data_IF_133931877205
#
_entry.id   IF_133931877205
#
_cell.length_a   1.000
_cell.length_b   1.000
_cell.length_c   1.000
_cell.angle_alpha   90.00
_cell.angle_beta   90.00
_cell.angle_gamma   90.00
#
_symmetry.space_group_name_H-M   'P 1'
#
loop_
_entity.id
_entity.type
_entity.pdbx_description
1 polymer ?
#
# COMPACT_ATOMS: atom_id res chain seq x y z
N UNK A 1 32.30 14.87 -11.43
CA UNK A 1 31.85 13.04 -11.42
C UNK A 1 32.37 12.50 -9.92
N UNK A 2 31.50 12.21 -8.91
CA UNK A 2 31.26 11.43 -7.90
C UNK A 2 29.87 10.48 -7.49
N UNK A 3 29.67 9.47 -8.02
CA UNK A 3 28.53 9.20 -8.14
C UNK A 3 28.54 8.76 -6.20
N UNK A 4 27.25 9.35 -5.52
CA UNK A 4 27.49 9.19 -4.05
C UNK A 4 25.79 8.15 -3.79
N UNK A 5 26.29 7.07 -3.40
CA UNK A 5 25.53 5.49 -3.18
C UNK A 5 24.04 6.00 -3.28
N UNK A 6 23.68 5.23 -4.40
CA UNK A 6 22.71 4.82 -4.48
C UNK A 6 22.05 3.40 -2.90
N UNK A 7 21.98 3.41 -2.29
CA UNK A 7 21.42 2.46 -0.90
C UNK A 7 20.67 1.87 -1.28
N UNK A 8 20.06 0.94 -1.66
CA UNK A 8 19.11 0.09 -1.95
C UNK A 8 18.47 -0.76 -0.45
N UNK A 9 18.89 0.51 0.42
CA UNK A 9 18.12 -0.49 1.37
C UNK A 9 17.35 1.05 2.52
N UNK A 10 16.51 1.88 1.39
CA UNK A 10 15.83 2.54 2.56
C UNK A 10 14.25 2.83 1.48
N UNK A 11 13.88 1.58 1.09
CA UNK A 11 12.53 1.01 0.52
C UNK A 11 11.74 1.02 1.58
N UNK A 12 10.50 1.75 1.75
CA UNK A 12 9.71 2.16 2.82
C UNK A 12 8.75 0.78 2.31
N UNK A 13 8.61 -0.02 3.36
CA UNK A 13 7.82 -1.68 3.38
C UNK A 13 6.49 -1.25 3.64
N UNK A 14 5.94 -2.36 2.75
CA UNK A 14 4.13 -2.32 2.32
C UNK A 14 3.92 -2.58 4.17
N UNK A 15 2.09 -2.11 4.27
CA UNK A 15 1.86 -2.40 5.60
C UNK A 15 1.50 -3.90 5.93
N UNK A 16 1.16 -4.78 4.59
CA UNK A 16 0.93 -5.99 4.83
C UNK A 16 2.27 -6.73 4.75
N UNK A 17 3.62 -6.18 4.76
CA UNK A 17 4.42 -7.16 5.36
C UNK A 17 5.00 -6.62 6.78
N UNK A 18 4.76 -5.78 6.87
CA UNK A 18 5.28 -4.98 8.71
C UNK A 18 4.19 -5.13 9.55
N UNK A 19 2.81 -5.31 9.13
CA UNK A 19 1.68 -5.82 9.97
C UNK A 19 1.07 -7.13 9.15
N UNK A 20 1.46 -8.36 8.58
CA UNK A 20 0.81 -9.30 8.54
C UNK A 20 -0.35 -9.06 8.88
N UNK A 21 -1.58 -9.82 7.65
CA UNK A 21 -2.95 -9.85 8.69
C UNK A 21 -3.58 -9.14 8.85
N UNK A 22 -3.32 -7.93 8.75
CA UNK A 22 -4.23 -6.92 9.05
C UNK A 22 -4.76 -6.37 7.85
N UNK A 23 -6.02 -6.02 7.31
CA UNK A 23 -6.37 -6.02 6.11
C UNK A 23 -6.37 -4.29 5.83
N UNK A 24 -6.99 -3.55 4.80
CA UNK A 24 -6.62 -2.22 4.61
C UNK A 24 -7.47 -1.59 5.22
N UNK A 25 -8.65 -2.16 5.46
CA UNK A 25 -10.04 -1.35 6.20
C UNK A 25 -9.86 -1.23 7.98
N UNK A 26 -8.98 -2.21 8.61
CA UNK A 26 -9.09 -2.80 9.74
C UNK A 26 -9.02 -1.97 10.56
N UNK A 27 -9.47 -1.56 12.22
CA UNK A 27 -9.46 -0.08 13.04
C UNK A 27 -8.24 -0.90 13.73
N UNK A 28 -7.81 -1.33 13.73
CA UNK A 28 -6.34 -1.22 13.78
C UNK A 28 -5.08 0.12 13.57
N UNK A 29 -5.75 0.09 12.37
CA UNK A 29 -4.96 1.87 11.43
C UNK A 29 -5.15 3.15 12.44
N UNK A 30 -6.05 2.70 13.17
CA UNK A 30 -6.46 3.88 14.00
C UNK A 30 -6.24 4.03 15.18
N UNK A 31 -5.49 2.80 16.04
CA UNK A 31 -5.07 2.81 17.11
C UNK A 31 -3.41 2.28 17.33
N UNK A 32 -3.24 1.02 16.38
CA UNK A 32 -2.04 0.26 16.84
C UNK A 32 -0.94 0.50 15.36
N UNK A 33 -0.99 1.49 14.32
CA UNK A 33 -0.73 1.40 12.88
C UNK A 33 -1.10 2.29 12.61
N UNK A 34 -1.60 3.56 13.01
CA UNK A 34 -1.69 4.79 12.69
C UNK A 34 -0.52 5.48 12.41
N UNK A 35 0.55 5.53 13.40
CA UNK A 35 1.44 5.82 13.13
C UNK A 35 2.15 5.50 12.02
N UNK A 36 2.42 4.57 11.41
CA UNK A 36 3.22 3.46 10.71
C UNK A 36 2.20 4.05 9.18
N UNK A 37 1.26 3.80 9.34
CA UNK A 37 0.08 4.23 7.80
C UNK A 37 0.65 6.16 7.43
N UNK A 38 0.08 6.53 8.48
CA UNK A 38 -0.16 7.86 8.21
C UNK A 38 1.49 8.85 7.45
N UNK A 39 2.50 8.26 8.56
CA UNK A 39 3.47 9.02 8.21
C UNK A 39 4.33 8.71 7.99
N UNK A 40 4.73 6.69 7.68
CA UNK A 40 5.84 6.48 6.80
C UNK A 40 4.69 5.77 5.10
N UNK A 41 3.85 4.96 5.23
CA UNK A 41 3.52 4.38 3.88
C UNK A 41 3.04 5.65 3.35
N UNK A 42 1.68 6.03 4.05
CA UNK A 42 1.29 6.91 3.10
C UNK A 42 2.06 8.25 2.33
N UNK A 43 2.57 8.47 3.34
CA UNK A 43 3.68 9.44 3.00
C UNK A 43 4.66 8.71 1.87
N UNK A 44 5.39 7.56 1.94
CA UNK A 44 5.67 7.37 0.72
C UNK A 44 5.15 6.96 -0.72
N UNK A 45 3.43 6.54 -0.07
CA UNK A 45 3.15 6.22 -1.71
C UNK A 45 2.38 7.00 -2.47
N UNK A 46 2.13 8.50 -1.78
CA UNK A 46 1.62 9.50 -2.51
C UNK A 46 2.58 10.35 -2.90
N UNK A 47 3.99 9.71 -2.78
CA UNK A 47 5.38 10.01 -3.86
C UNK A 47 5.27 9.60 -4.87
N UNK A 48 4.72 8.27 -4.87
CA UNK A 48 4.90 7.12 -6.12
C UNK A 48 4.20 8.14 -7.46
N UNK A 49 4.86 7.71 -8.81
CA UNK A 49 4.08 7.56 -10.00
C UNK A 49 2.76 6.56 -9.93
N UNK A 50 2.16 6.55 -10.88
CA UNK A 50 0.83 5.62 -10.63
C UNK A 50 1.55 4.12 -11.44
N UNK A 51 2.91 4.44 -12.28
CA UNK A 51 3.47 3.36 -12.73
C UNK A 51 4.48 2.50 -11.70
N UNK A 52 5.01 3.53 -10.51
CA UNK A 52 6.00 2.96 -9.89
C UNK A 52 4.76 2.16 -8.54
N UNK A 53 3.74 2.97 -8.56
CA UNK A 53 2.66 2.27 -7.68
C UNK A 53 2.27 0.71 -8.38
N UNK A 54 2.24 0.18 -9.36
CA UNK A 54 1.91 -0.92 -9.88
C UNK A 54 3.07 -1.69 -9.94
N UNK A 55 4.34 -1.56 -9.92
CA UNK A 55 5.73 -2.55 -9.16
C UNK A 55 5.85 -2.33 -7.98
N UNK A 56 4.98 -1.65 -7.57
CA UNK A 56 5.56 -1.56 -5.77
C UNK A 56 4.66 -2.78 -5.32
N UNK A 57 3.25 -2.49 -5.85
CA UNK A 57 2.48 -3.70 -5.52
C UNK A 57 2.78 -5.33 -6.03
N UNK A 58 3.24 -5.10 -7.38
CA UNK A 58 3.56 -6.58 -8.20
C UNK A 58 5.01 -7.00 -7.26
N UNK A 59 6.36 -6.11 -7.37
CA UNK A 59 6.68 -6.72 -5.92
C UNK A 59 7.25 -7.12 -4.64
N UNK A 60 6.30 -6.32 -3.91
CA UNK A 60 5.70 -6.57 -2.70
C UNK A 60 4.44 -7.54 -2.75
N UNK A 61 4.50 -8.34 -4.11
CA UNK A 61 3.47 -9.36 -3.92
C UNK A 61 1.87 -9.10 -2.62
N UNK A 62 1.56 -7.82 -3.07
CA UNK A 62 0.01 -7.16 -2.71
C UNK A 62 -0.96 -8.63 -2.84
N UNK A 63 -1.61 -8.57 -1.26
CA UNK A 63 -2.72 -9.41 -0.94
C UNK A 63 -3.70 -8.94 -1.77
N UNK A 64 -4.90 -10.00 -2.47
CA UNK A 64 -6.17 -9.02 -3.04
C UNK A 64 -6.67 -7.65 -2.26
N UNK A 65 -7.04 -8.30 -1.21
CA UNK A 65 -7.57 -6.76 -0.53
C UNK A 65 -6.35 -5.44 -0.58
N UNK A 66 -5.22 -5.22 -0.21
CA UNK A 66 -4.43 -4.39 -0.40
C UNK A 66 -4.13 -3.82 -1.93
N UNK A 67 -3.91 -4.71 -2.78
CA UNK A 67 -4.04 -5.04 -4.31
C UNK A 67 -5.03 -3.75 -4.71
N UNK A 68 -6.42 -4.42 -4.64
CA UNK A 68 -7.67 -3.65 -4.66
C UNK A 68 -7.76 -2.01 -3.64
N UNK A 69 -7.43 -2.17 -2.61
CA UNK A 69 -7.68 -0.59 -1.95
C UNK A 69 -6.88 0.06 -2.81
N UNK A 70 -5.24 -0.12 -3.45
CA UNK A 70 -4.61 1.12 -3.90
C UNK A 70 -4.17 0.84 -5.18
N UNK A 71 -4.55 0.01 -6.11
CA UNK A 71 -4.43 -0.01 -7.52
C UNK A 71 -5.14 1.16 -8.05
N UNK A 72 -4.14 1.97 -8.67
CA UNK A 72 -4.55 3.79 -9.59
C UNK A 72 -5.79 2.99 -10.36
N UNK A 73 -5.22 1.75 -10.89
CA UNK A 73 -5.87 1.75 -12.19
C UNK A 73 -7.69 0.91 -11.91
N UNK A 74 -8.06 0.22 -10.87
CA UNK A 74 -9.19 -0.19 -10.43
C UNK A 74 -10.10 0.69 -10.42
N UNK A 75 -11.15 0.36 -12.00
CA UNK A 75 -12.37 0.91 -12.28
C UNK A 75 -13.25 1.01 -10.89
N UNK A 76 -13.47 2.24 -10.40
CA UNK A 76 -14.16 2.79 -9.28
C UNK A 76 -15.54 1.98 -9.05
N UNK A 77 -16.09 1.72 -10.38
CA UNK A 77 -17.38 0.96 -10.08
C UNK A 77 -17.23 -0.51 -9.73
N UNK A 78 -15.79 -0.98 -10.43
CA UNK A 78 -15.34 -2.74 -9.65
C UNK A 78 -15.69 -2.15 -7.94
N UNK A 79 -13.89 -0.96 -7.70
CA UNK A 79 -13.64 -0.88 -6.41
C UNK A 79 -15.41 -0.72 -5.99
N UNK A 80 -16.64 0.09 -5.74
CA UNK A 80 -17.53 -0.53 -5.21
C UNK A 80 -18.53 -1.68 -5.08
N UNK A 81 -18.26 -2.33 -6.40
CA UNK A 81 -18.51 -3.76 -6.10
C UNK A 81 -18.24 -4.75 -4.99
N UNK A 82 -17.08 -4.51 -5.13
CA UNK A 82 -16.14 -5.59 -4.47
C UNK A 82 -16.13 -5.22 -2.89
N UNK A 83 -16.26 -3.58 -2.42
CA UNK A 83 -16.81 -3.62 -0.99
C UNK A 83 -18.50 -3.76 -0.98
N UNK A 84 -19.44 -3.59 -1.29
CA UNK A 84 -20.31 -4.38 -1.48
C UNK A 84 -20.46 -6.08 -1.23
N UNK A 85 -19.88 -6.92 -1.92
CA UNK A 85 -19.43 -8.41 -1.40
C UNK A 85 -18.53 -8.81 -0.21
N UNK A 86 -17.53 -7.70 0.02
CA UNK A 86 -17.06 -8.11 1.39
C UNK A 86 -18.15 -7.95 3.01
N UNK A 87 -19.27 -7.36 2.48
CA UNK A 87 -19.65 -6.63 3.94
C UNK A 87 -21.31 -7.85 4.35
N UNK A 88 -20.79 -8.91 3.58
CA UNK A 88 -22.01 -9.73 4.37
C UNK A 88 -21.14 -11.30 4.87
#
# INVERSE_FOLDING_TARGET
MKNHFENPSNEVRPPWIVYPGIPPGDIFWRFGGESYMHTVFQAHWKSLTDQDKKEYLERWEATGEWFNDLDPEMDPDIRDFLEELYTE
#
